data_IF_292549554418
#
_entry.id   IF_292549554418
#
_cell.length_a   1.000
_cell.length_b   1.000
_cell.length_c   1.000
_cell.angle_alpha   90.00
_cell.angle_beta   90.00
_cell.angle_gamma   90.00
#
_symmetry.space_group_name_H-M   'P 1'
#
loop_
_entity.id
_entity.type
_entity.pdbx_description
1 polymer ?
#
# COMPACT_ATOMS: atom_id res chain seq x y z
N UNK A 1 3.93 -3.10 13.58
CA UNK A 1 4.35 -4.29 13.09
C UNK A 1 6.05 -3.84 12.47
N UNK A 2 6.29 -3.09 11.82
CA UNK A 2 7.71 -2.41 11.52
C UNK A 2 8.68 -2.79 12.92
N UNK A 3 8.56 -1.93 13.57
CA UNK A 3 9.02 -2.07 15.09
C UNK A 3 9.54 -3.86 15.62
N UNK A 4 9.07 -4.81 15.32
CA UNK A 4 9.01 -5.97 15.72
C UNK A 4 9.66 -6.66 14.40
N UNK A 5 10.09 -6.25 13.31
CA UNK A 5 10.60 -6.31 12.32
C UNK A 5 10.06 -7.33 11.40
N UNK A 6 8.09 -7.14 10.95
CA UNK A 6 7.89 -7.55 9.61
C UNK A 6 7.38 -6.80 8.96
N UNK A 7 7.14 -6.87 8.05
CA UNK A 7 6.51 -6.31 6.98
C UNK A 7 5.02 -6.79 6.56
N UNK A 8 3.93 -5.89 5.95
CA UNK A 8 2.79 -6.53 5.57
C UNK A 8 2.23 -7.03 4.77
N UNK A 9 3.32 -6.65 3.32
CA UNK A 9 3.16 -6.52 1.82
C UNK A 9 1.66 -6.16 1.03
N UNK A 10 0.61 -6.43 2.04
CA UNK A 10 -1.10 -6.08 1.27
C UNK A 10 -1.18 -4.57 2.21
N UNK A 11 -0.61 -3.96 2.33
CA UNK A 11 -1.42 -3.00 2.95
C UNK A 11 -2.28 -2.05 2.05
N UNK A 12 -3.42 -1.97 2.00
CA UNK A 12 -4.71 -1.32 0.96
C UNK A 12 -5.95 -0.73 1.92
N UNK A 13 -6.61 -0.49 1.46
CA UNK A 13 -8.27 0.26 2.03
C UNK A 13 -8.96 -1.20 2.54
N UNK A 14 -8.80 -2.07 1.84
CA UNK A 14 -9.47 -3.44 2.64
C UNK A 14 -8.96 -4.10 3.84
N UNK A 15 -7.67 -3.54 4.02
CA UNK A 15 -7.05 -4.28 5.36
C UNK A 15 -7.18 -3.29 6.49
N UNK A 16 -8.42 -2.67 6.25
CA UNK A 16 -8.39 -1.52 7.61
C UNK A 16 -9.49 -1.87 7.55
N UNK A 17 -10.31 -2.16 9.15
CA UNK A 17 -11.67 -2.75 9.56
C UNK A 17 -12.12 -1.65 10.52
N UNK A 18 -13.52 -1.25 10.70
CA UNK A 18 -13.64 -0.38 11.49
C UNK A 18 -14.91 -1.06 12.20
N UNK A 19 -15.17 -1.27 13.42
CA UNK A 19 -16.42 -2.09 14.48
C UNK A 19 -16.98 -0.94 14.92
N UNK A 20 -18.77 -0.98 15.27
CA UNK A 20 -19.37 -0.47 15.79
C UNK A 20 -18.72 0.20 17.13
N UNK A 21 -18.91 1.56 17.17
CA UNK A 21 -18.55 2.36 18.49
C UNK A 21 -19.28 1.84 19.79
N UNK A 22 -18.08 1.37 20.75
CA UNK A 22 -18.51 0.66 22.28
C UNK A 22 -19.75 1.80 22.88
N UNK A 23 -19.70 2.70 23.08
CA UNK A 23 -20.12 3.62 23.54
C UNK A 23 -21.58 4.86 22.64
N UNK A 24 -21.54 4.18 21.36
CA UNK A 24 -22.52 5.03 20.68
C UNK A 24 -23.72 4.44 20.58
N UNK A 25 -24.99 4.41 21.24
CA UNK A 25 -26.61 3.96 21.11
C UNK A 25 -26.90 3.53 19.62
N UNK A 26 -27.00 2.26 19.03
CA UNK A 26 -27.70 1.97 17.70
C UNK A 26 -29.24 2.97 17.90
N UNK A 27 -29.32 3.36 16.69
CA UNK A 27 -31.08 4.48 16.43
C UNK A 27 -31.68 3.33 16.23
N UNK A 28 -32.01 1.83 16.71
CA UNK A 28 -32.73 0.98 16.34
C UNK A 28 -32.69 -0.15 17.14
N UNK A 29 -32.78 -1.13 16.88
CA UNK A 29 -32.82 -2.34 17.79
C UNK A 29 -31.56 -2.92 17.47
N UNK A 30 -31.11 -3.90 18.23
CA UNK A 30 -30.04 -4.41 18.53
C UNK A 30 -29.32 -5.47 17.41
N UNK A 31 -28.72 -5.79 16.83
CA UNK A 31 -28.28 -6.73 15.63
C UNK A 31 -28.31 -6.10 14.31
N UNK A 32 -27.38 -7.27 13.93
CA UNK A 32 -26.92 -6.71 12.06
C UNK A 32 -28.35 -6.87 11.16
N UNK A 33 -29.64 -7.35 11.50
CA UNK A 33 -30.84 -7.44 10.84
C UNK A 33 -31.79 -5.92 11.09
N UNK A 34 -31.15 -5.36 12.07
CA UNK A 34 -32.28 -4.21 12.43
C UNK A 34 -32.62 -2.98 11.21
N UNK A 35 -31.83 -3.05 10.22
CA UNK A 35 -31.88 -2.32 9.37
C UNK A 35 -31.35 -0.55 9.27
N UNK A 36 -30.51 -0.89 10.76
CA UNK A 36 -30.35 0.32 11.20
C UNK A 36 -28.61 0.59 10.86
N UNK A 37 -27.81 1.56 10.36
CA UNK A 37 -26.26 1.33 10.49
C UNK A 37 -26.38 1.68 12.31
N UNK A 38 -25.02 1.09 12.42
CA UNK A 38 -24.40 1.22 13.70
C UNK A 38 -23.44 2.16 13.38
N UNK A 39 -23.41 3.08 14.60
CA UNK A 39 -22.15 4.35 14.27
C UNK A 39 -20.92 3.11 14.58
N UNK A 40 -20.51 3.64 13.52
CA UNK A 40 -18.58 3.48 13.27
C UNK A 40 -17.70 3.94 14.20
N UNK A 41 -17.01 3.05 15.14
CA UNK A 41 -15.66 3.95 15.87
C UNK A 41 -14.58 4.20 15.05
N UNK A 42 -14.56 4.98 14.90
CA UNK A 42 -13.69 5.46 13.75
C UNK A 42 -11.98 5.64 14.69
N UNK A 43 -11.97 5.51 15.52
CA UNK A 43 -10.37 5.68 16.73
C UNK A 43 -9.81 4.52 17.09
N UNK A 44 -10.25 3.58 16.64
CA UNK A 44 -9.92 2.38 16.93
C UNK A 44 -9.76 1.15 16.00
N UNK A 45 -9.27 1.57 14.46
CA UNK A 45 -9.21 0.61 13.28
C UNK A 45 -8.39 -0.60 13.74
N UNK A 46 -9.29 -1.60 13.31
CA UNK A 46 -8.28 -2.90 13.49
C UNK A 46 -7.07 -3.27 11.87
N UNK A 47 -6.34 -3.58 12.13
CA UNK A 47 -5.39 -3.81 10.74
C UNK A 47 -5.71 -5.02 10.60
N UNK A 48 -5.76 -5.81 9.84
CA UNK A 48 -5.75 -7.48 9.32
C UNK A 48 -5.44 -7.36 8.38
N UNK A 49 -4.75 -8.65 7.24
CA UNK A 49 -5.35 -9.01 6.06
C UNK A 49 -3.17 -9.58 6.44
N UNK A 50 -3.16 -9.91 7.91
CA UNK A 50 -1.64 -10.47 7.83
C UNK A 50 -1.39 -11.73 7.15
N UNK A 51 -2.15 -12.80 6.14
CA UNK A 51 -1.81 -13.70 5.14
C UNK A 51 -0.89 -14.02 4.66
N UNK A 52 -0.32 -12.47 4.10
CA UNK A 52 0.77 -12.60 3.62
C UNK A 52 1.95 -11.68 4.53
N UNK A 53 1.78 -11.20 5.66
CA UNK A 53 2.87 -10.89 6.35
C UNK A 53 4.10 -11.57 6.69
N UNK A 54 5.14 -11.21 6.64
CA UNK A 54 6.43 -11.74 6.90
C UNK A 54 7.45 -10.90 7.46
N UNK A 55 8.64 -11.62 7.98
CA UNK A 55 9.61 -11.26 8.81
C UNK A 55 10.46 -10.88 7.45
N UNK A 56 10.99 -9.06 7.70
CA UNK A 56 12.52 -8.32 7.21
C UNK A 56 13.39 -8.20 7.48
N UNK A 57 13.80 -9.87 8.44
CA UNK A 57 15.03 -9.78 8.51
C UNK A 57 15.91 -9.36 7.80
N UNK A 58 17.41 -8.53 8.54
CA UNK A 58 18.49 -8.10 8.21
C UNK A 58 18.89 -9.02 7.75
N UNK A 59 19.34 -9.83 6.27
CA UNK A 59 20.31 -10.46 5.63
C UNK A 59 20.90 -11.65 7.14
N UNK A 60 20.42 -12.39 6.37
CA UNK A 60 20.25 -13.89 7.25
C UNK A 60 20.16 -14.73 6.08
N UNK A 61 19.20 -14.87 5.07
CA UNK A 61 18.78 -15.63 3.74
C UNK A 61 20.20 -15.67 2.86
N UNK A 62 20.77 -16.36 2.97
CA UNK A 62 21.52 -16.50 1.62
C UNK A 62 21.17 -17.11 0.40
N UNK A 63 20.00 -17.30 0.75
CA UNK A 63 19.36 -18.14 -0.63
C UNK A 63 18.68 -17.20 -1.65
N UNK A 64 18.61 -17.29 -2.58
CA UNK A 64 18.10 -16.64 -3.58
C UNK A 64 16.30 -16.33 -3.29
N UNK A 65 15.78 -15.56 -3.73
CA UNK A 65 14.59 -15.33 -3.13
C UNK A 65 13.34 -15.95 -3.73
N UNK A 66 13.81 -16.18 -5.12
CA UNK A 66 13.15 -16.64 -6.03
C UNK A 66 13.71 -17.57 -6.70
N UNK A 67 13.08 -18.93 -7.41
CA UNK A 67 13.86 -19.79 -8.18
C UNK A 67 13.95 -19.50 -9.30
N UNK A 68 15.05 -19.50 -10.02
CA UNK A 68 15.51 -18.65 -11.50
C UNK A 68 14.58 -19.80 -12.10
N UNK A 69 12.99 -20.00 -12.29
CA UNK A 69 12.21 -20.81 -13.11
C UNK A 69 12.59 -19.91 -14.47
N UNK A 70 13.56 -19.53 -15.62
CA UNK A 70 13.89 -19.03 -17.02
C UNK A 70 11.97 -19.72 -17.41
N UNK A 71 11.16 -19.09 -17.71
CA UNK A 71 9.95 -19.07 -18.74
C UNK A 71 9.80 -17.78 -18.87
N UNK A 72 10.28 -16.93 -19.33
CA UNK A 72 9.57 -15.53 -20.06
C UNK A 72 8.53 -16.64 -21.46
N UNK A 73 7.17 -16.76 -20.78
CA UNK A 73 6.24 -16.73 -21.64
C UNK A 73 5.72 -15.50 -22.20
N UNK A 74 5.85 -15.32 -23.60
CA UNK A 74 5.41 -14.57 -24.44
C UNK A 74 3.90 -14.51 -24.95
N UNK A 75 2.81 -14.40 -24.69
CA UNK A 75 1.42 -14.21 -24.85
C UNK A 75 2.02 -12.98 -25.92
N UNK A 76 1.12 -13.86 -27.44
CA UNK A 76 0.35 -12.90 -28.73
C UNK A 76 -0.49 -12.85 -28.31
N UNK A 77 -1.52 -11.80 -28.37
CA UNK A 77 -2.95 -11.41 -28.39
C UNK A 77 -3.26 -12.11 -30.24
N UNK A 78 -4.18 -13.09 -30.36
CA UNK A 78 -4.25 -13.31 -31.85
C UNK A 78 -5.16 -12.41 -32.59
N UNK A 79 -5.78 -11.66 -32.00
CA UNK A 79 -6.47 -10.47 -32.77
C UNK A 79 -5.89 -9.55 -33.62
N UNK A 80 -4.63 -8.47 -32.41
CA UNK A 80 -3.88 -7.64 -32.65
C UNK A 80 -2.33 -7.93 -32.74
N UNK A 81 -2.03 -8.83 -32.59
CA UNK A 81 -0.45 -9.17 -32.75
C UNK A 81 0.23 -8.72 -31.93
N UNK A 82 -0.39 -8.27 -30.75
CA UNK A 82 0.71 -7.38 -29.62
C UNK A 82 1.39 -8.60 -28.88
N UNK A 83 2.46 -8.52 -28.85
CA UNK A 83 3.18 -9.06 -27.51
C UNK A 83 3.03 -8.50 -26.56
N UNK A 84 2.39 -8.90 -25.10
CA UNK A 84 1.56 -8.65 -24.14
C UNK A 84 2.67 -9.41 -23.00
N UNK A 85 3.74 -8.52 -22.61
CA UNK A 85 4.73 -9.47 -21.53
C UNK A 85 3.70 -9.42 -19.72
N UNK A 86 2.80 -10.11 -19.73
CA UNK A 86 1.92 -10.64 -18.73
C UNK A 86 2.41 -9.96 -17.55
N UNK A 87 0.92 -8.71 -16.98
CA UNK A 87 1.78 -8.22 -15.68
C UNK A 87 2.38 -9.54 -14.91
N UNK A 88 3.19 -9.38 -14.55
CA UNK A 88 3.71 -10.63 -13.43
C UNK A 88 3.11 -10.85 -12.16
N UNK A 89 2.04 -11.83 -12.70
CA UNK A 89 1.14 -12.40 -11.24
C UNK A 89 2.80 -13.50 -10.78
N UNK A 90 2.89 -12.72 -9.75
CA UNK A 90 4.03 -13.59 -9.30
C UNK A 90 3.45 -15.02 -8.89
N UNK A 91 4.27 -16.06 -9.86
CA UNK A 91 3.90 -17.26 -9.94
C UNK A 91 3.61 -18.49 -8.07
N UNK A 92 4.04 -17.74 -7.48
CA UNK A 92 4.22 -18.19 -6.32
C UNK A 92 2.67 -18.28 -5.50
N UNK A 93 2.26 -19.66 -4.86
CA UNK A 93 1.34 -20.04 -3.80
C UNK A 93 1.42 -18.87 -3.03
N UNK A 94 0.57 -17.69 -2.61
CA UNK A 94 0.75 -16.84 -1.41
C UNK A 94 1.46 -15.18 -2.04
N UNK A 95 1.20 -15.50 -3.17
CA UNK A 95 2.44 -14.09 -3.94
C UNK A 95 1.51 -12.77 -3.41
N UNK A 96 1.77 -11.31 -3.49
CA UNK A 96 0.59 -10.63 -3.42
C UNK A 96 0.49 -9.82 -5.21
N UNK A 97 -0.50 -9.10 -5.03
CA UNK A 97 -0.95 -8.90 -6.33
C UNK A 97 -0.02 -7.59 -6.53
N UNK A 98 0.74 -7.17 -7.46
CA UNK A 98 1.52 -6.05 -8.08
C UNK A 98 0.72 -4.94 -8.32
N UNK A 99 -0.18 -4.81 -8.14
CA UNK A 99 -1.28 -3.67 -8.08
C UNK A 99 -0.27 -2.27 -7.91
N UNK A 100 -1.45 -1.33 -8.22
CA UNK A 100 -1.25 0.06 -7.77
C UNK A 100 -0.60 0.28 -6.65
N UNK A 101 -0.72 -0.76 -5.72
CA UNK A 101 -0.68 -0.46 -3.73
C UNK A 101 0.57 -0.79 -4.08
N UNK A 102 1.35 -1.48 -5.06
CA UNK A 102 2.62 -1.63 -4.57
C UNK A 102 3.81 -0.76 -5.24
N UNK A 103 5.25 -0.82 -4.81
CA UNK A 103 6.08 0.46 -4.75
C UNK A 103 6.49 -0.03 -6.45
N UNK A 104 6.83 1.30 -7.76
CA UNK A 104 7.05 1.00 -8.30
C UNK A 104 8.31 0.27 -9.08
N UNK A 105 9.09 0.37 -8.24
CA UNK A 105 10.63 -0.66 -8.03
C UNK A 105 10.05 -2.45 -7.96
N UNK A 106 9.12 -2.07 -7.28
CA UNK A 106 8.61 -3.93 -7.06
C UNK A 106 7.84 -4.48 -8.26
N UNK A 107 6.93 -3.44 -8.72
CA UNK A 107 6.01 -3.79 -10.01
C UNK A 107 7.20 -3.98 -10.86
N UNK A 108 7.81 -3.08 -11.24
CA UNK A 108 9.13 -2.90 -12.41
C UNK A 108 9.99 -4.70 -12.11
N UNK A 109 10.28 -4.36 -10.95
CA UNK A 109 11.24 -5.86 -10.77
C UNK A 109 10.47 -6.77 -9.88
N UNK A 110 9.69 -7.76 -9.79
CA UNK A 110 9.19 -8.40 -9.47
C UNK A 110 10.12 -9.46 -8.27
N UNK A 111 10.88 -9.82 -8.86
CA UNK A 111 12.28 -10.42 -8.27
C UNK A 111 12.55 -9.51 -6.77
N UNK A 112 12.63 -8.33 -6.50
CA UNK A 112 13.09 -7.59 -5.91
C UNK A 112 12.40 -7.92 -3.98
N UNK A 113 13.07 -8.65 -3.01
CA UNK A 113 12.55 -8.86 -1.78
C UNK A 113 12.13 -7.34 -1.49
N UNK A 114 10.75 -7.90 -0.71
CA UNK A 114 9.62 -6.63 -0.35
C UNK A 114 10.70 -6.74 0.91
N UNK A 115 10.52 -5.31 1.38
CA UNK A 115 10.87 -4.15 2.28
C UNK A 115 9.85 -2.93 2.98
N UNK A 116 10.32 -2.95 4.65
CA UNK A 116 9.42 -1.82 4.62
C UNK A 116 8.91 -0.59 3.72
N UNK A 117 9.94 0.01 2.99
CA UNK A 117 9.95 1.12 2.19
C UNK A 117 8.58 0.82 1.22
N UNK A 118 8.45 -0.79 1.03
CA UNK A 118 7.11 -0.76 0.02
C UNK A 118 5.79 -1.05 0.54
N UNK A 119 6.17 -1.40 2.17
CA UNK A 119 4.93 -0.85 3.18
C UNK A 119 3.86 0.64 3.16
N UNK A 120 5.17 1.26 3.58
CA UNK A 120 5.14 2.94 3.67
C UNK A 120 4.88 3.14 2.03
N UNK A 121 4.93 2.90 0.97
CA UNK A 121 4.43 3.51 -0.01
C UNK A 121 3.15 3.15 0.17
N UNK A 122 2.50 2.02 0.39
CA UNK A 122 1.28 1.51 -0.04
C UNK A 122 0.28 2.22 1.10
N UNK A 123 0.86 2.60 2.40
CA UNK A 123 0.39 3.36 3.12
C UNK A 123 0.24 4.63 2.41
N UNK A 124 0.95 5.53 1.60
CA UNK A 124 0.81 6.36 1.14
C UNK A 124 -0.10 6.14 0.23
N UNK A 125 -0.73 5.25 -0.93
CA UNK A 125 -1.48 5.12 -1.54
C UNK A 125 -2.80 5.40 -0.56
N UNK A 126 -3.24 4.36 0.28
CA UNK A 126 -4.37 4.54 1.50
C UNK A 126 -5.08 5.65 1.80
N UNK A 127 -3.79 6.46 1.60
CA UNK A 127 -3.62 8.06 2.68
C UNK A 127 -4.23 8.82 0.96
N UNK A 128 -3.90 8.94 0.11
CA UNK A 128 -4.01 9.68 -1.50
C UNK A 128 -5.52 9.16 -1.47
N UNK A 129 -6.28 7.79 -1.51
CA UNK A 129 -7.74 7.28 -1.84
C UNK A 129 -8.73 7.83 -0.06
N UNK A 130 -8.08 7.97 0.62
CA UNK A 130 -8.47 8.64 1.90
C UNK A 130 -8.87 10.48 1.43
N UNK A 131 -7.94 10.69 1.07
CA UNK A 131 -7.60 12.18 0.72
C UNK A 131 -8.74 13.07 -0.83
N UNK A 132 -8.41 12.08 -0.91
CA UNK A 132 -8.96 12.02 -2.38
C UNK A 132 -10.71 11.63 -2.56
N UNK A 133 -11.16 10.85 -1.71
CA UNK A 133 -12.20 10.33 -1.75
C UNK A 133 -12.61 9.34 -3.07
N UNK A 134 -11.60 8.83 -3.81
CA UNK A 134 -11.63 7.65 -4.78
C UNK A 134 -10.99 6.79 -4.39
N UNK A 135 -11.42 5.53 -5.15
CA UNK A 135 -10.56 4.83 -5.31
C UNK A 135 -9.31 4.71 -6.50
N UNK A 136 -7.85 4.44 -6.52
CA UNK A 136 -6.88 4.98 -7.11
C UNK A 136 -6.98 4.32 -8.75
N UNK A 137 -7.93 2.87 -9.14
CA UNK A 137 -8.30 2.61 -10.28
C UNK A 137 -9.04 4.10 -10.92
N UNK A 138 -10.14 4.69 -10.51
CA UNK A 138 -10.61 5.60 -10.68
C UNK A 138 -9.84 6.75 -11.44
N UNK A 139 -8.35 6.88 -10.57
CA UNK A 139 -7.64 8.43 -10.05
C UNK A 139 -6.58 7.99 -11.58
N UNK A 140 -5.93 6.97 -11.37
CA UNK A 140 -5.07 6.67 -12.88
C UNK A 140 -5.13 5.83 -13.56
N UNK A 141 -5.23 6.09 -15.25
CA UNK A 141 -5.59 5.01 -16.01
C UNK A 141 -3.90 4.22 -15.87
N UNK A 142 -4.07 2.95 -15.37
CA UNK A 142 -2.73 2.32 -15.94
C UNK A 142 -2.58 1.46 -16.64
N UNK A 143 -2.17 2.06 -17.53
CA UNK A 143 -1.49 1.22 -19.01
C UNK A 143 -0.15 0.41 -18.57
N UNK A 144 -0.31 -0.71 -18.62
CA UNK A 144 0.40 -1.74 -17.45
C UNK A 144 2.04 -1.68 -17.80
N UNK A 145 2.14 -0.29 -18.62
CA UNK A 145 3.73 -0.75 -19.03
C UNK A 145 4.69 0.42 -18.58
N UNK A 146 4.00 1.24 -18.15
CA UNK A 146 4.76 3.01 -17.94
C UNK A 146 4.47 3.05 -16.25
N UNK A 147 5.22 2.11 -15.36
CA UNK A 147 5.16 2.24 -13.83
C UNK A 147 5.52 4.04 -13.43
N UNK A 148 6.17 4.34 -14.35
CA UNK A 148 6.57 5.63 -14.13
C UNK A 148 5.83 7.25 -14.11
N UNK A 149 4.77 6.70 -15.64
CA UNK A 149 3.80 7.28 -15.74
C UNK A 149 2.93 7.22 -14.22
N UNK A 150 2.80 6.27 -13.85
CA UNK A 150 1.73 5.88 -13.05
C UNK A 150 2.29 6.88 -11.55
N UNK A 151 3.63 6.27 -10.77
CA UNK A 151 4.68 7.55 -10.05
C UNK A 151 4.15 8.88 -10.12
N UNK A 152 4.21 9.30 -11.54
CA UNK A 152 3.82 10.75 -11.51
C UNK A 152 2.86 11.47 -11.58
N UNK A 153 1.72 10.35 -11.93
CA UNK A 153 -0.12 10.38 -12.00
C UNK A 153 0.08 10.69 -10.09
N UNK A 154 0.44 9.58 -9.04
CA UNK A 154 0.33 9.93 -8.03
C UNK A 154 0.88 10.96 -7.16
N UNK A 155 1.87 11.45 -7.73
CA UNK A 155 2.49 12.53 -7.24
C UNK A 155 2.13 14.16 -7.95
N UNK A 156 1.39 13.62 -9.28
CA UNK A 156 0.13 14.99 -9.32
C UNK A 156 -0.52 15.22 -8.70
N UNK A 157 -1.84 13.82 -8.47
CA UNK A 157 -2.82 14.09 -7.42
C UNK A 157 -2.62 14.22 -5.87
N UNK A 158 -1.65 14.36 -5.67
CA UNK A 158 -0.96 15.47 -4.26
C UNK A 158 -0.99 16.54 -4.42
N UNK A 159 -1.11 17.13 -5.29
CA UNK A 159 -1.08 18.87 -5.22
C UNK A 159 -2.87 19.28 -5.17
N UNK A 160 -3.84 18.32 -5.25
CA UNK A 160 -5.41 18.30 -5.24
C UNK A 160 -5.70 17.50 -4.18
N UNK A 161 -4.71 17.45 -2.97
CA UNK A 161 -4.73 16.68 -1.83
C UNK A 161 -4.27 18.28 -0.67
N UNK A 162 -3.88 19.69 -1.17
CA UNK A 162 -3.71 20.63 -0.41
C UNK A 162 -5.16 21.09 -0.21
N UNK A 163 -6.09 21.41 -1.28
CA UNK A 163 -7.37 22.05 -1.48
C UNK A 163 -8.39 21.06 -0.70
N UNK A 164 -8.07 19.55 -0.34
CA UNK A 164 -9.07 18.75 0.09
C UNK A 164 -9.17 18.28 1.51
N UNK A 165 -7.74 18.08 1.99
CA UNK A 165 -7.17 17.37 3.10
C UNK A 165 -6.29 17.87 3.18
N UNK A 166 -5.71 18.96 3.01
CA UNK A 166 -4.83 20.15 3.45
C UNK A 166 -3.85 19.97 3.03
N UNK A 167 -2.63 21.07 2.94
CA UNK A 167 -1.21 20.55 2.66
C UNK A 167 -0.16 19.81 3.65
N UNK A 168 -0.45 19.97 5.12
CA UNK A 168 0.00 18.87 5.85
C UNK A 168 -0.13 17.27 6.03
N UNK A 169 -1.24 17.29 5.55
CA UNK A 169 -1.47 15.73 5.38
C UNK A 169 -0.94 15.39 3.80
N UNK A 170 -1.09 16.32 2.49
CA UNK A 170 -0.53 16.01 1.42
C UNK A 170 0.64 16.04 1.00
N UNK A 171 1.83 16.89 2.44
CA UNK A 171 3.32 16.86 2.61
C UNK A 171 3.17 14.97 2.73
N UNK A 172 2.42 14.44 4.03
CA UNK A 172 3.36 13.36 4.02
C UNK A 172 2.52 12.09 3.21
N UNK A 173 1.63 12.18 2.71
CA UNK A 173 1.03 11.51 1.37
C UNK A 173 2.28 11.58 0.41
N UNK A 174 2.78 12.58 -0.22
CA UNK A 174 4.08 13.18 -1.02
C UNK A 174 5.13 12.23 -0.58
N UNK A 175 5.12 12.61 0.70
CA UNK A 175 6.77 11.61 1.42
C UNK A 175 6.76 10.23 1.51
N UNK A 176 5.24 9.34 1.84
CA UNK A 176 5.37 7.95 1.65
C UNK A 176 5.37 7.82 -0.04
N UNK A 177 4.98 8.44 -0.96
CA UNK A 177 5.19 7.71 -2.16
C UNK A 177 6.17 8.26 -2.63
N UNK A 178 6.87 8.96 -2.36
CA UNK A 178 8.51 9.24 -3.07
C UNK A 178 9.42 8.54 -2.31
N UNK A 179 8.86 7.80 -1.16
CA UNK A 179 10.02 7.02 0.04
C UNK A 179 11.05 5.84 -1.25
N UNK A 180 11.71 6.44 -0.80
CA UNK A 180 13.31 5.43 -1.98
C UNK A 180 12.99 3.39 -1.03
N UNK A 181 13.45 2.93 -2.05
CA UNK A 181 13.97 1.09 -1.56
C UNK A 181 15.58 1.29 -1.36
N UNK A 182 16.08 1.33 -0.04
CA UNK A 182 17.04 1.03 0.39
C UNK A 182 17.69 -0.28 0.17
N UNK A 183 19.01 0.15 1.01
CA UNK A 183 19.84 -1.55 1.43
C UNK A 183 19.28 -1.73 2.89
N UNK A 184 18.82 -3.08 3.34
CA UNK A 184 18.83 -3.51 4.73
C UNK A 184 20.18 -3.58 5.89
N UNK A 185 20.31 -2.36 5.69
CA UNK A 185 21.44 -1.73 6.97
C UNK A 185 20.04 -1.36 8.07
N UNK A 186 21.05 -1.86 9.31
CA UNK A 186 20.30 -1.10 10.36
C UNK A 186 20.45 -0.22 10.42
N UNK A 187 20.92 1.22 9.69
CA UNK A 187 20.98 2.53 9.36
C UNK A 187 19.70 2.98 9.12
N UNK A 188 19.33 2.26 7.76
CA UNK A 188 18.25 2.41 6.69
C UNK A 188 17.06 2.03 7.62
N UNK A 189 16.84 0.75 8.53
CA UNK A 189 16.15 0.39 9.57
C UNK A 189 15.98 1.24 10.42
N UNK A 190 16.77 1.95 11.36
CA UNK A 190 16.55 2.97 12.04
C UNK A 190 15.93 4.46 11.26
N UNK A 191 16.12 4.76 10.28
CA UNK A 191 15.67 5.64 9.97
C UNK A 191 14.72 5.86 9.23
N UNK A 192 14.16 4.41 8.53
CA UNK A 192 12.65 4.38 8.27
C UNK A 192 11.67 4.33 9.79
N UNK A 193 12.06 3.95 10.55
CA UNK A 193 11.13 3.52 12.02
C UNK A 193 11.36 5.07 12.30
N UNK A 194 12.65 5.76 12.19
CA UNK A 194 12.13 7.73 12.41
C UNK A 194 11.07 8.26 11.57
N UNK A 195 11.08 7.67 10.42
CA UNK A 195 10.20 8.23 9.55
C UNK A 195 8.53 7.73 9.92
N UNK A 196 8.13 6.74 10.31
CA UNK A 196 7.19 6.60 10.37
C UNK A 196 6.62 6.86 11.63
N UNK A 197 7.61 7.51 12.78
CA UNK A 197 7.08 8.18 14.18
C UNK A 197 6.73 9.77 13.25
N UNK A 198 7.91 9.75 12.84
CA UNK A 198 7.54 11.39 12.02
C UNK A 198 5.85 11.82 11.29
N UNK A 199 5.57 10.49 10.36
CA UNK A 199 4.60 10.86 9.69
C UNK A 199 3.54 11.00 10.82
N UNK A 200 3.67 10.25 11.30
CA UNK A 200 2.21 9.95 12.49
C UNK A 200 2.10 11.45 13.44
N UNK A 201 3.29 11.42 13.68
CA UNK A 201 3.30 13.12 14.67
C UNK A 201 2.59 14.16 13.93
N UNK A 202 2.95 13.98 12.66
CA UNK A 202 2.89 14.99 11.74
C UNK A 202 1.18 14.82 10.94
N UNK A 203 0.73 13.60 11.02
CA UNK A 203 -0.82 13.60 11.03
C UNK A 203 -1.56 13.84 11.86
N UNK A 204 -1.39 13.52 13.43
CA UNK A 204 -1.86 14.17 14.65
C UNK A 204 -1.98 15.70 14.56
N UNK A 205 -1.25 16.93 13.69
CA UNK A 205 -1.21 17.77 13.42
C UNK A 205 -2.58 18.20 12.38
N UNK A 206 -3.18 17.42 12.03
CA UNK A 206 -4.30 17.71 10.77
C UNK A 206 -5.72 18.10 12.09
N UNK A 207 -6.55 18.85 11.50
CA UNK A 207 -7.13 19.16 11.90
C UNK A 207 -8.37 18.30 11.79
N UNK A 208 -9.67 17.60 12.70
CA UNK A 208 -10.62 16.41 13.08
C UNK A 208 -11.71 17.41 12.40
#
# INVERSE_FOLDING_TARGET
MHCVGWVHKNIRSNSILFFPAANMPSRGPAGPASGFPQPLGYANPLFVGLGNARVDDVINDRENYYEEEEEDLVYVDERTGQRIKHLQITKRKNDINLDYYQHPDKRWNPNIRYSRSHDIYSLGCVLLEIGLWKPLHELVEVEDEDFERVKRGFQSLTMDLDGTAGSIYSDVVRKCLSIRTGDRTEAEVRELSKFCADIAATLDKCWA
#
